data_IF_017826687481
#
_entry.id   IF_017826687481
#
_cell.length_a   1.000
_cell.length_b   1.000
_cell.length_c   1.000
_cell.angle_alpha   90.00
_cell.angle_beta   90.00
_cell.angle_gamma   90.00
#
_symmetry.space_group_name_H-M   'P 1'
#
loop_
_entity.id
_entity.type
_entity.pdbx_description
1 polymer ?
#
# COMPACT_ATOMS: atom_id res chain seq x y z
N UNK A 1 -22.49 -50.53 10.97
CA UNK A 1 -21.21 -49.87 10.07
C UNK A 1 -22.27 -48.07 10.51
N UNK A 2 -21.39 -47.72 11.44
CA UNK A 2 -21.48 -46.27 11.53
C UNK A 2 -20.83 -45.52 10.40
N UNK A 3 -21.37 -44.46 9.54
CA UNK A 3 -20.68 -43.43 9.00
C UNK A 3 -20.57 -42.39 9.75
N UNK A 4 -19.14 -42.46 10.25
CA UNK A 4 -18.38 -40.95 10.61
C UNK A 4 -18.48 -40.17 9.65
N UNK A 5 -19.19 -38.86 10.10
CA UNK A 5 -19.56 -37.55 9.44
C UNK A 5 -18.45 -36.92 9.92
N UNK A 6 -16.86 -37.25 9.19
CA UNK A 6 -16.71 -35.92 9.66
C UNK A 6 -16.78 -34.87 8.52
N UNK A 7 -16.93 -34.02 9.01
CA UNK A 7 -17.39 -32.52 8.02
C UNK A 7 -15.58 -32.30 7.40
N UNK A 8 -15.59 -32.13 6.32
CA UNK A 8 -14.23 -31.51 5.78
C UNK A 8 -13.80 -30.33 6.40
N UNK A 9 -12.50 -30.07 7.68
CA UNK A 9 -11.55 -29.07 8.05
C UNK A 9 -12.02 -28.29 7.37
N UNK A 10 -12.69 -27.14 7.52
CA UNK A 10 -13.16 -26.01 7.26
C UNK A 10 -11.43 -25.45 7.10
N UNK A 11 -10.58 -25.18 5.83
CA UNK A 11 -9.62 -24.04 5.53
C UNK A 11 -9.64 -23.07 6.42
N UNK A 12 -8.80 -23.72 8.00
CA UNK A 12 -8.38 -22.20 8.66
C UNK A 12 -8.26 -21.04 7.58
N UNK A 13 -9.24 -20.15 7.37
CA UNK A 13 -9.32 -18.88 6.46
C UNK A 13 -8.58 -17.81 7.26
N UNK A 14 -7.43 -17.61 6.81
CA UNK A 14 -7.16 -16.17 7.19
C UNK A 14 -7.75 -15.34 7.92
N UNK A 15 -8.09 -15.05 9.14
CA UNK A 15 -9.12 -13.61 9.65
C UNK A 15 -8.26 -12.60 9.06
N UNK A 16 -9.17 -12.33 8.14
CA UNK A 16 -9.09 -11.08 7.11
C UNK A 16 -9.29 -10.17 8.58
N UNK A 17 -10.27 -10.08 9.30
CA UNK A 17 -10.50 -8.81 9.82
C UNK A 17 -9.01 -8.42 10.39
N UNK A 18 -8.06 -9.70 11.40
CA UNK A 18 -6.91 -8.53 11.78
C UNK A 18 -5.83 -8.38 10.63
N UNK A 19 -5.51 -9.14 9.91
CA UNK A 19 -5.03 -9.00 8.20
C UNK A 19 -5.38 -7.41 8.22
N UNK A 20 -7.00 -6.56 7.76
CA UNK A 20 -6.73 -5.47 7.33
C UNK A 20 -6.94 -4.50 8.49
N UNK A 21 -6.77 -4.78 9.75
CA UNK A 21 -6.21 -4.02 10.33
C UNK A 21 -4.95 -3.52 10.48
N UNK A 22 -3.83 -4.42 10.49
CA UNK A 22 -2.65 -4.75 10.36
C UNK A 22 -2.85 -3.88 9.42
N UNK A 23 -2.49 -3.57 8.01
CA UNK A 23 -2.48 -2.90 6.89
C UNK A 23 -3.08 -1.41 7.08
N UNK A 24 -3.77 -0.91 7.93
CA UNK A 24 -4.28 0.38 7.92
C UNK A 24 -3.42 0.96 9.11
N UNK A 25 -2.87 0.50 10.45
CA UNK A 25 -2.64 0.91 11.65
C UNK A 25 -0.90 1.01 11.28
N UNK A 26 0.20 0.25 10.33
CA UNK A 26 1.77 0.43 10.21
C UNK A 26 1.58 2.26 10.06
N UNK A 27 0.60 2.67 9.17
CA UNK A 27 0.73 4.12 8.75
C UNK A 27 1.27 5.21 10.36
N UNK A 28 0.56 5.58 10.70
CA UNK A 28 0.39 6.21 11.77
C UNK A 28 2.00 5.88 12.44
N UNK A 29 2.33 4.34 13.05
CA UNK A 29 3.53 4.24 13.69
C UNK A 29 5.02 4.98 12.94
N UNK A 30 4.86 4.61 11.41
CA UNK A 30 5.78 5.38 10.91
C UNK A 30 5.95 7.05 10.71
N UNK A 31 4.62 7.63 11.16
CA UNK A 31 4.47 9.32 11.47
C UNK A 31 5.33 9.18 12.80
N UNK A 32 5.56 8.41 13.58
CA UNK A 32 5.91 9.06 15.23
C UNK A 32 7.61 8.48 14.84
N UNK A 33 8.09 7.53 14.45
CA UNK A 33 9.33 6.81 14.78
C UNK A 33 10.29 8.07 13.87
N UNK A 34 10.41 8.55 13.44
CA UNK A 34 11.13 9.48 13.09
C UNK A 34 11.89 11.03 14.00
N UNK A 35 10.62 11.61 14.44
CA UNK A 35 10.50 12.38 15.69
C UNK A 35 10.92 11.74 16.57
N UNK A 36 10.54 10.37 16.92
CA UNK A 36 10.94 10.00 18.27
C UNK A 36 13.02 9.65 18.23
N UNK A 37 12.80 8.96 17.14
CA UNK A 37 14.40 8.97 16.77
C UNK A 37 15.35 10.26 16.97
N UNK A 38 15.18 11.31 16.40
CA UNK A 38 15.66 12.71 16.80
C UNK A 38 15.35 13.38 17.87
N UNK A 39 14.39 13.08 18.56
CA UNK A 39 14.62 13.34 19.98
C UNK A 39 15.56 12.60 20.98
N UNK A 40 15.79 11.79 20.90
CA UNK A 40 16.52 10.77 21.63
C UNK A 40 18.06 10.28 21.01
N UNK A 41 18.43 11.06 20.09
CA UNK A 41 19.52 11.01 19.53
C UNK A 41 20.43 9.90 19.29
N UNK A 42 19.09 8.98 18.27
CA UNK A 42 19.28 7.30 18.34
C UNK A 42 20.86 6.90 17.37
N UNK A 43 20.89 7.58 16.88
CA UNK A 43 22.48 7.65 15.82
C UNK A 43 23.01 8.12 16.48
N UNK A 44 23.09 9.02 17.75
CA UNK A 44 24.62 8.66 18.90
C UNK A 44 24.51 7.98 19.50
N UNK A 45 23.38 7.31 20.35
CA UNK A 45 23.28 7.08 21.55
C UNK A 45 23.68 5.62 21.28
N UNK A 46 23.04 5.18 19.99
CA UNK A 46 23.01 3.82 19.64
C UNK A 46 23.91 3.21 18.24
N UNK A 47 25.27 3.87 17.85
CA UNK A 47 25.83 4.09 16.80
C UNK A 47 25.81 2.39 16.06
N UNK A 48 25.85 1.64 16.22
CA UNK A 48 25.72 -0.14 15.85
C UNK A 48 24.47 -0.51 14.96
N UNK A 49 23.48 0.35 15.68
CA UNK A 49 22.19 0.27 14.62
C UNK A 49 22.14 1.10 13.29
N UNK A 50 22.04 0.57 12.16
CA UNK A 50 21.69 1.55 11.69
C UNK A 50 19.90 1.73 11.26
N UNK A 51 19.32 2.87 11.53
CA UNK A 51 17.69 2.77 11.82
C UNK A 51 17.19 3.26 10.37
N UNK A 52 18.44 3.93 9.22
CA UNK A 52 17.83 4.02 8.15
C UNK A 52 17.19 2.69 7.69
N UNK A 53 18.22 2.05 7.50
CA UNK A 53 18.14 0.25 7.04
C UNK A 53 16.88 -0.13 7.63
N UNK A 54 16.93 -0.12 8.43
CA UNK A 54 15.88 -1.19 9.79
C UNK A 54 14.47 -0.30 9.48
N UNK A 55 13.86 1.03 9.40
CA UNK A 55 13.21 1.80 8.65
C UNK A 55 12.53 1.28 7.24
N UNK A 56 14.08 0.85 6.41
CA UNK A 56 13.44 0.57 5.12
C UNK A 56 12.77 -0.99 5.33
N UNK A 57 13.73 -1.63 5.85
CA UNK A 57 13.19 -3.12 6.06
C UNK A 57 11.79 -3.55 6.81
N UNK A 58 11.36 -2.51 7.64
CA UNK A 58 10.54 -2.50 8.40
C UNK A 58 9.08 -2.17 7.17
N UNK A 59 9.34 -0.67 6.70
CA UNK A 59 8.69 -0.29 5.25
C UNK A 59 8.08 -1.24 4.18
N UNK A 60 9.65 -1.96 3.78
CA UNK A 60 9.01 -3.51 3.19
C UNK A 60 8.68 -4.13 3.38
N UNK A 61 8.24 -4.72 4.99
CA UNK A 61 7.80 -5.73 5.03
C UNK A 61 6.36 -5.03 5.16
N UNK A 62 6.16 -4.06 5.57
CA UNK A 62 5.10 -3.56 6.40
C UNK A 62 3.81 -3.07 4.68
N UNK A 63 4.35 -2.55 4.04
CA UNK A 63 4.03 -2.23 2.98
C UNK A 63 3.78 -2.96 1.84
N UNK A 64 4.98 -3.89 1.42
CA UNK A 64 4.87 -4.87 0.89
C UNK A 64 4.71 -6.42 0.84
N UNK A 65 5.45 -6.62 1.57
CA UNK A 65 5.40 -8.62 1.76
C UNK A 65 3.94 -8.50 2.33
N UNK A 66 3.80 -8.35 3.46
CA UNK A 66 2.57 -8.90 3.98
C UNK A 66 1.58 -8.19 3.29
N UNK A 67 1.01 -7.41 2.54
CA UNK A 67 0.06 -6.75 1.48
C UNK A 67 0.21 -8.34 0.42
N UNK A 68 1.48 -8.62 -0.18
CA UNK A 68 1.78 -9.56 -1.15
C UNK A 68 0.92 -10.95 -0.49
N UNK A 69 1.63 -11.22 0.33
CA UNK A 69 1.51 -12.54 0.66
C UNK A 69 -0.07 -12.26 1.39
N UNK A 70 -0.66 -11.62 2.07
CA UNK A 70 -2.18 -11.40 2.11
C UNK A 70 -3.11 -12.01 0.77
N UNK A 71 -2.58 -10.83 -0.36
CA UNK A 71 -3.31 -11.31 -1.74
C UNK A 71 -2.85 -12.94 -1.82
N UNK A 72 -1.97 -12.84 -1.93
CA UNK A 72 -1.24 -14.70 -2.08
C UNK A 72 -2.75 -15.43 -1.41
N UNK A 73 -2.85 -15.12 -0.12
CA UNK A 73 -3.36 -15.86 0.52
C UNK A 73 -4.90 -15.95 0.19
N UNK A 74 -5.40 -15.28 -0.04
CA UNK A 74 -7.27 -14.18 -0.43
C UNK A 74 -7.80 -15.25 -1.06
N UNK A 75 -7.82 -15.89 -1.72
CA UNK A 75 -8.38 -16.67 -2.44
C UNK A 75 -8.59 -16.12 -4.05
N UNK A 76 -8.47 -14.75 -3.90
CA UNK A 76 -8.59 -13.95 -5.01
C UNK A 76 -8.08 -14.11 -6.44
N UNK A 77 -6.52 -14.93 -6.16
CA UNK A 77 -5.99 -15.23 -7.22
C UNK A 77 -5.56 -16.70 -6.61
N UNK A 78 -5.82 -17.50 -7.87
CA UNK A 78 -5.37 -19.16 -7.88
C UNK A 78 -4.28 -19.40 -8.57
N UNK A 79 -3.47 -20.64 -7.90
CA UNK A 79 -2.32 -21.52 -8.70
C UNK A 79 -1.53 -20.17 -8.61
N UNK A 80 -0.98 -20.77 -10.43
CA UNK A 80 -0.32 -19.87 -11.38
C UNK A 80 -0.24 -18.10 -10.70
N UNK A 81 -1.50 -17.20 -10.95
CA UNK A 81 -1.70 -16.24 -10.93
C UNK A 81 -1.31 -15.58 -9.56
N UNK A 82 -1.80 -16.18 -8.63
CA UNK A 82 -1.23 -15.58 -7.23
C UNK A 82 0.60 -15.75 -6.75
N UNK A 83 0.93 -16.81 -7.47
CA UNK A 83 2.44 -16.79 -7.41
C UNK A 83 3.51 -15.61 -8.33
N UNK A 84 2.68 -15.66 -9.38
CA UNK A 84 2.93 -14.75 -10.19
C UNK A 84 2.87 -13.09 -9.78
N UNK A 85 1.62 -12.60 -8.80
CA UNK A 85 1.46 -11.67 -8.22
C UNK A 85 2.44 -11.07 -7.27
N UNK A 86 2.74 -12.21 -6.31
CA UNK A 86 4.21 -12.43 -5.28
C UNK A 86 4.85 -11.87 -5.86
N UNK A 87 5.47 -12.83 -6.59
CA UNK A 87 6.70 -12.14 -7.16
C UNK A 87 6.89 -11.28 -7.67
N UNK A 88 5.88 -10.79 -8.85
CA UNK A 88 6.35 -9.49 -9.42
C UNK A 88 6.36 -8.02 -8.31
N UNK A 89 4.89 -8.14 -7.32
CA UNK A 89 4.85 -7.50 -6.26
C UNK A 89 6.26 -7.21 -5.16
N UNK A 90 7.03 -8.63 -4.90
CA UNK A 90 8.11 -8.82 -3.96
C UNK A 90 9.46 -7.86 -4.54
N UNK A 91 9.57 -8.47 -5.76
CA UNK A 91 10.61 -8.31 -6.79
C UNK A 91 10.67 -6.83 -7.37
N UNK A 92 9.84 -6.32 -7.52
CA UNK A 92 9.58 -5.02 -8.56
C UNK A 92 10.30 -4.15 -6.86
N UNK A 93 9.56 -4.07 -5.87
CA UNK A 93 9.19 -3.63 -4.75
C UNK A 93 11.36 -3.57 -4.21
N UNK A 94 11.84 -4.67 -4.17
CA UNK A 94 12.95 -4.49 -3.61
C UNK A 94 14.06 -4.19 -4.35
N UNK A 95 13.64 -4.33 -5.89
CA UNK A 95 14.52 -3.21 -6.70
C UNK A 95 14.15 -1.76 -6.65
N UNK A 96 12.49 -1.00 -6.48
CA UNK A 96 12.31 -0.24 -5.92
C UNK A 96 13.22 0.60 -4.93
N UNK A 97 12.94 -0.03 -3.66
CA UNK A 97 13.37 0.21 -2.34
C UNK A 97 14.96 0.50 -2.19
N UNK A 98 15.75 -0.32 -2.94
CA UNK A 98 17.19 -0.48 -3.35
C UNK A 98 17.49 0.98 -3.90
N UNK A 99 16.83 1.89 -4.98
CA UNK A 99 16.84 2.77 -5.76
C UNK A 99 16.99 4.06 -5.14
N UNK A 100 18.45 4.83 -4.87
CA UNK A 100 18.44 6.23 -4.00
C UNK A 100 17.56 7.20 -4.61
N UNK A 101 17.19 6.97 -6.23
CA UNK A 101 16.96 7.89 -7.18
C UNK A 101 15.79 8.36 -7.01
N UNK A 102 14.75 7.28 -5.60
CA UNK A 102 13.02 7.39 -5.69
C UNK A 102 12.69 8.75 -5.26
N UNK A 103 13.55 9.12 -4.30
CA UNK A 103 13.22 10.61 -3.81
C UNK A 103 13.49 11.82 -4.81
N UNK A 104 12.40 12.65 -4.81
CA UNK A 104 12.32 14.10 -5.24
C UNK A 104 12.48 15.34 -4.85
N UNK A 105 13.37 16.09 -4.91
CA UNK A 105 13.59 17.72 -4.22
C UNK A 105 12.65 18.42 -3.43
N UNK A 106 11.26 17.71 -4.27
CA UNK A 106 9.89 18.43 -3.95
C UNK A 106 9.31 17.72 -2.85
N UNK A 107 9.89 16.73 -2.14
CA UNK A 107 9.22 15.45 -1.74
C UNK A 107 8.06 14.59 -2.17
N UNK A 108 8.03 14.55 -3.65
CA UNK A 108 7.43 13.66 -4.07
C UNK A 108 7.89 12.46 -4.29
N UNK A 109 7.81 11.37 -4.70
CA UNK A 109 7.68 10.03 -5.28
C UNK A 109 8.33 10.25 -6.82
N UNK A 110 9.30 9.44 -7.22
CA UNK A 110 9.35 9.27 -8.67
C UNK A 110 8.81 7.55 -9.09
N UNK A 111 7.76 7.76 -9.24
CA UNK A 111 7.19 6.26 -9.34
C UNK A 111 6.54 5.92 -8.54
N UNK A 112 5.61 5.10 -8.84
CA UNK A 112 4.56 4.38 -7.84
C UNK A 112 5.32 4.10 -6.52
N UNK A 113 4.91 4.48 -5.33
CA UNK A 113 6.09 4.63 -3.70
C UNK A 113 6.26 3.22 -3.26
N UNK A 114 5.49 2.04 -3.79
CA UNK A 114 4.93 0.86 -3.45
C UNK A 114 4.59 0.69 -2.60
N UNK A 115 3.48 1.42 -1.71
CA UNK A 115 2.17 1.22 -0.80
C UNK A 115 1.21 0.33 -1.30
N UNK A 116 1.48 -1.26 -1.45
CA UNK A 116 0.61 -1.84 -1.89
C UNK A 116 0.05 -2.47 -1.02
N UNK A 117 -0.19 -1.95 0.51
CA UNK A 117 -1.12 -2.24 1.43
C UNK A 117 -2.36 -1.17 0.78
N UNK A 118 -2.18 -0.19 0.66
CA UNK A 118 -3.69 0.42 -0.12
C UNK A 118 -3.68 -0.55 -0.74
N UNK A 119 -3.26 -0.43 -1.86
CA UNK A 119 -4.19 -1.06 -3.32
C UNK A 119 -4.43 -2.79 -2.87
N UNK A 120 -3.86 -3.30 -1.90
CA UNK A 120 -4.41 -4.37 -1.71
C UNK A 120 -5.89 -4.39 -0.96
N UNK A 121 -5.48 -3.56 0.00
CA UNK A 121 -7.15 -3.11 0.77
C UNK A 121 -8.14 -2.85 -0.10
N UNK A 122 -7.78 -2.36 -1.10
CA UNK A 122 -9.15 -1.86 -2.14
C UNK A 122 -9.43 -2.55 -2.49
N UNK A 123 -8.07 -3.92 -2.93
CA UNK A 123 -8.05 -4.94 -4.12
C UNK A 123 -9.44 -6.21 -3.37
N UNK A 124 -9.51 -6.06 -2.07
CA UNK A 124 -9.95 -7.03 -1.10
C UNK A 124 -11.33 -6.45 -0.90
N UNK A 125 -11.71 -4.83 -0.71
CA UNK A 125 -13.31 -4.43 -0.46
C UNK A 125 -13.97 -4.38 -2.07
N UNK A 126 -13.18 -4.19 -3.44
CA UNK A 126 -13.64 -4.24 -4.50
C UNK A 126 -14.13 -5.79 -5.27
N UNK A 127 -12.87 -7.00 -4.77
CA UNK A 127 -12.95 -8.45 -5.14
C UNK A 127 -13.44 -8.10 -6.94
N UNK A 128 -12.37 -7.21 -7.87
CA UNK A 128 -12.64 -7.75 -9.02
C UNK A 128 -11.96 -8.82 -9.90
N UNK A 129 -12.26 -9.27 -10.90
CA UNK A 129 -11.70 -10.15 -12.00
C UNK A 129 -10.31 -10.28 -11.55
N UNK A 130 -9.92 -11.59 -11.33
CA UNK A 130 -8.23 -11.76 -11.19
C UNK A 130 -7.32 -10.87 -12.65
N UNK A 131 -7.90 -10.92 -13.49
CA UNK A 131 -7.23 -10.33 -14.88
C UNK A 131 -7.36 -8.47 -14.41
N UNK A 132 -8.01 -7.90 -13.75
CA UNK A 132 -8.21 -6.65 -13.31
C UNK A 132 -6.97 -6.75 -12.01
N UNK A 133 -6.80 -7.07 -11.30
CA UNK A 133 -5.83 -7.72 -10.65
C UNK A 133 -4.40 -7.42 -10.83
N UNK A 134 -4.10 -8.72 -11.89
CA UNK A 134 -2.88 -8.58 -12.43
C UNK A 134 -2.45 -7.24 -13.65
N UNK A 135 -3.63 -6.74 -14.07
CA UNK A 135 -3.26 -6.14 -14.77
C UNK A 135 -2.98 -4.79 -13.89
N UNK A 136 -3.70 -4.61 -12.60
CA UNK A 136 -3.58 -3.32 -11.96
C UNK A 136 -2.07 -3.42 -10.85
N UNK A 137 -1.66 -5.01 -10.93
CA UNK A 137 -0.42 -5.13 -10.36
C UNK A 137 0.88 -4.70 -11.19
N UNK A 138 0.64 -5.23 -13.02
CA UNK A 138 1.69 -5.31 -13.55
C UNK A 138 1.55 -3.97 -14.03
N UNK A 139 0.51 -2.78 -14.41
CA UNK A 139 0.43 -1.38 -14.45
C UNK A 139 1.18 -0.57 -13.64
N UNK A 140 1.00 -0.99 -12.11
CA UNK A 140 1.94 -0.12 -11.01
C UNK A 140 3.37 -0.51 -10.56
N UNK A 141 3.56 -1.73 -11.08
CA UNK A 141 4.66 -2.12 -11.06
C UNK A 141 5.80 -1.38 -12.34
N UNK A 142 5.29 -1.42 -13.16
CA UNK A 142 5.87 -0.70 -14.59
C UNK A 142 5.93 0.36 -14.30
N UNK A 143 4.66 1.19 -13.40
CA UNK A 143 5.05 2.66 -13.11
C UNK A 143 5.79 3.32 -11.60
N UNK A 144 6.62 2.02 -10.75
CA UNK A 144 7.46 2.06 -10.36
C UNK A 144 8.67 3.08 -10.39
N UNK A 145 9.06 2.17 -11.95
CA UNK A 145 10.43 2.58 -12.93
C UNK A 145 9.85 3.69 -13.75
N UNK A 146 8.94 4.39 -14.08
CA UNK A 146 8.68 5.59 -14.22
C UNK A 146 8.95 7.01 -13.52
N UNK A 147 9.13 8.30 -14.64
CA UNK A 147 8.92 9.11 -14.52
C UNK A 147 7.65 9.61 -13.83
N UNK A 148 6.83 9.11 -13.62
CA UNK A 148 5.99 9.83 -12.87
C UNK A 148 5.36 9.81 -11.93
N UNK A 149 4.88 11.55 -11.48
CA UNK A 149 5.31 11.82 -10.11
C UNK A 149 4.36 11.14 -8.98
N UNK A 150 4.16 10.50 -7.95
CA UNK A 150 3.48 10.32 -6.57
C UNK A 150 3.58 11.32 -5.59
N UNK A 151 2.22 11.97 -5.10
CA UNK A 151 2.29 12.94 -3.90
C UNK A 151 2.33 12.38 -3.01
N UNK A 152 3.31 12.70 -2.14
CA UNK A 152 3.40 12.17 -0.61
C UNK A 152 1.96 13.46 0.41
N UNK A 153 0.79 12.74 0.40
CA UNK A 153 -0.08 13.54 1.09
C UNK A 153 0.14 14.32 1.90
N UNK A 154 1.17 14.57 2.85
CA UNK A 154 1.38 15.06 3.84
C UNK A 154 3.01 15.96 3.55
N UNK A 155 3.42 15.71 2.83
CA UNK A 155 5.05 16.26 2.46
C UNK A 155 5.18 17.14 1.34
N UNK A 156 4.38 16.37 0.62
CA UNK A 156 4.11 17.19 -0.82
C UNK A 156 3.22 18.80 -0.47
N UNK A 157 4.00 19.75 -0.40
CA UNK A 157 3.35 21.20 -0.33
C UNK A 157 1.84 21.66 -1.29
N UNK A 158 1.75 21.63 -2.40
CA UNK A 158 1.19 22.55 -3.27
C UNK A 158 -0.34 21.68 -3.22
N UNK A 159 -0.32 20.46 -3.05
CA UNK A 159 -1.90 19.82 -3.16
C UNK A 159 -2.27 19.15 -1.32
N UNK A 160 -1.19 19.80 -0.49
CA UNK A 160 -1.46 19.06 1.14
C UNK A 160 -3.05 19.94 1.54
N UNK A 161 -3.57 20.95 0.80
CA UNK A 161 -4.36 21.25 1.46
C UNK A 161 -6.12 20.08 1.18
N UNK A 162 -5.60 19.68 -0.19
CA UNK A 162 -6.60 18.75 -0.67
C UNK A 162 -6.49 17.21 -0.01
N UNK A 163 -5.09 16.71 -0.51
CA UNK A 163 -4.63 15.32 -0.53
C UNK A 163 -4.59 14.82 1.06
N UNK A 164 -4.87 15.74 2.23
CA UNK A 164 -4.48 15.53 3.06
C UNK A 164 -5.96 14.88 3.87
N UNK A 165 -6.88 16.14 3.81
CA UNK A 165 -8.34 15.73 3.63
C UNK A 165 -8.67 14.29 3.39
N UNK A 166 -8.14 14.32 2.02
CA UNK A 166 -8.52 13.00 0.85
C UNK A 166 -7.69 11.74 1.67
N UNK A 167 -6.70 11.99 2.12
CA UNK A 167 -6.06 10.64 2.85
C UNK A 167 -6.61 10.52 4.10
N UNK A 168 -7.11 11.32 5.02
CA UNK A 168 -8.01 11.04 6.02
C UNK A 168 -8.87 10.37 5.87
N UNK A 169 -9.70 10.94 4.61
CA UNK A 169 -10.82 10.30 4.24
C UNK A 169 -10.58 8.65 3.93
N UNK A 170 -9.72 8.34 3.58
CA UNK A 170 -9.25 6.76 2.78
C UNK A 170 -8.98 6.06 3.96
N UNK A 171 -8.07 6.75 5.21
CA UNK A 171 -7.77 5.52 6.32
C UNK A 171 -9.48 5.82 7.00
N UNK A 172 -9.96 6.34 6.96
CA UNK A 172 -11.70 6.31 7.65
C UNK A 172 -12.32 5.08 6.54
N UNK A 173 -12.38 4.87 5.53
CA UNK A 173 -13.29 3.95 4.59
C UNK A 173 -12.09 3.10 4.34
N UNK A 174 -11.04 2.81 4.74
CA UNK A 174 -10.11 1.70 5.18
C UNK A 174 -10.30 0.93 5.96
N UNK A 175 -10.67 1.67 7.33
CA UNK A 175 -11.09 0.93 8.93
C UNK A 175 -12.08 0.33 8.64
N UNK A 176 -13.19 1.45 7.81
CA UNK A 176 -14.14 0.90 7.87
C UNK A 176 -14.37 -0.59 6.89
N UNK A 177 -14.02 -0.34 5.59
CA UNK A 177 -14.07 -1.94 5.01
C UNK A 177 -13.29 -2.57 5.68
N UNK A 178 -12.22 -2.56 6.59
CA UNK A 178 -11.55 -3.57 7.30
C UNK A 178 -12.45 -4.42 8.40
N UNK A 179 -13.40 -3.55 9.13
CA UNK A 179 -14.06 -3.83 10.25
C UNK A 179 -15.11 -4.29 10.07
N UNK A 180 -15.80 -4.48 8.74
CA UNK A 180 -16.81 -5.17 8.20
C UNK A 180 -16.29 -6.96 7.64
N UNK A 181 -14.93 -6.84 7.74
CA UNK A 181 -14.68 -8.16 6.99
C UNK A 181 -14.94 -7.75 5.32
N UNK A 182 -14.24 -6.64 4.57
CA UNK A 182 -14.34 -6.62 3.55
C UNK A 182 -15.68 -6.87 2.85
N UNK A 183 -16.60 -6.91 3.37
CA UNK A 183 -17.71 -7.22 3.19
C UNK A 183 -18.66 -5.40 3.00
N UNK A 184 -17.77 -3.95 2.59
CA UNK A 184 -18.37 -2.89 3.03
C UNK A 184 -19.68 -2.34 2.27
N UNK A 185 -20.11 -1.11 2.85
CA UNK A 185 -21.75 -1.07 1.68
C UNK A 185 -20.81 0.17 0.47
N UNK A 186 -22.05 0.19 -0.28
CA UNK A 186 -21.55 0.38 -1.90
C UNK A 186 -20.71 2.27 -1.64
N UNK A 187 -21.42 2.63 -1.31
CA UNK A 187 -20.88 3.97 -0.84
C UNK A 187 -19.71 4.39 -0.45
N UNK A 188 -19.17 3.28 0.30
CA UNK A 188 -17.73 2.89 1.39
C UNK A 188 -17.01 2.46 0.70
N UNK A 189 -17.05 1.93 -0.78
CA UNK A 189 -16.52 0.94 -1.81
C UNK A 189 -15.93 2.51 -2.52
N UNK A 190 -17.06 3.47 -2.83
CA UNK A 190 -17.05 4.07 -3.97
C UNK A 190 -16.04 5.36 -3.67
N UNK A 191 -16.14 5.59 -2.03
CA UNK A 191 -15.26 6.22 -1.08
C UNK A 191 -13.72 5.66 -1.25
N UNK A 192 -13.68 4.78 -1.06
CA UNK A 192 -12.61 4.11 -1.00
C UNK A 192 -11.79 4.02 -2.11
N UNK A 193 -12.19 3.95 -3.41
CA UNK A 193 -12.17 4.03 -5.00
C UNK A 193 -11.83 5.15 -4.80
N UNK A 194 -12.26 6.09 -5.11
CA UNK A 194 -12.20 7.83 -4.99
C UNK A 194 -11.39 8.30 -4.72
N UNK A 195 -10.96 8.28 -3.46
CA UNK A 195 -10.11 8.77 -2.55
C UNK A 195 -8.65 7.73 -2.88
N UNK A 196 -8.58 6.86 -3.37
CA UNK A 196 -7.45 5.99 -3.53
C UNK A 196 -6.84 6.69 -5.33
N UNK A 197 -7.59 6.83 -5.85
CA UNK A 197 -7.48 7.72 -8.00
C UNK A 197 -7.36 8.33 -7.27
N UNK A 198 -7.44 9.63 -6.46
CA UNK A 198 -6.90 11.00 -5.83
C UNK A 198 -5.57 10.60 -5.76
N UNK A 199 -5.21 9.75 -4.55
CA UNK A 199 -4.01 9.92 -4.12
C UNK A 199 -3.05 9.06 -5.22
N UNK A 200 -3.27 8.03 -6.14
CA UNK A 200 -2.18 7.99 -7.04
C UNK A 200 -2.56 8.99 -8.43
N UNK A 201 -3.47 9.85 -8.42
CA UNK A 201 -3.19 9.99 -10.11
C UNK A 201 -3.07 11.68 -9.69
N UNK A 202 -3.24 12.37 -8.34
CA UNK A 202 -3.10 13.57 -8.45
C UNK A 202 -1.60 14.34 -8.63
N UNK A 203 -0.19 13.14 -8.27
CA UNK A 203 0.99 13.37 -8.72
C UNK A 203 1.34 13.33 -10.65
N UNK A 204 0.45 12.47 -11.24
CA UNK A 204 0.89 12.79 -12.27
C UNK A 204 -0.06 13.85 -12.58
N UNK A 205 -1.48 14.14 -12.07
CA UNK A 205 -1.91 15.34 -12.44
C UNK A 205 -1.22 16.81 -12.93
N UNK A 206 -0.37 17.02 -11.83
CA UNK A 206 0.38 17.79 -11.20
C UNK A 206 1.56 17.91 -11.80
N UNK A 207 2.03 16.41 -12.23
CA UNK A 207 2.79 16.92 -13.76
C UNK A 207 2.77 17.64 -14.95
N UNK A 208 1.47 17.06 -15.25
CA UNK A 208 0.95 17.42 -16.68
C UNK A 208 0.53 18.99 -16.59
N UNK A 209 0.05 19.50 -15.64
CA UNK A 209 0.29 20.85 -15.17
C UNK A 209 1.50 21.69 -15.31
N UNK A 210 2.42 21.28 -14.77
CA UNK A 210 3.80 21.64 -14.98
C UNK A 210 4.41 22.29 -16.23
N UNK A 211 4.16 20.77 -16.74
CA UNK A 211 4.39 20.65 -18.34
C UNK A 211 3.83 21.95 -19.04
N UNK A 212 2.77 22.01 -19.07
CA UNK A 212 1.70 23.41 -19.90
C UNK A 212 2.42 24.55 -19.18
N UNK A 213 2.81 24.68 -17.86
CA UNK A 213 2.88 26.03 -18.07
C UNK A 213 4.04 26.90 -18.29
N UNK A 214 5.24 25.75 -18.21
CA UNK A 214 6.68 26.22 -18.56
C UNK A 214 7.08 25.64 -20.04
N UNK A 215 6.64 27.06 -21.14
CA UNK A 215 7.22 26.44 -22.37
C UNK A 215 8.32 26.05 -22.65
#
# INVERSE_FOLDING_TARGET
FAKDGTKPETSEGLDFTNTGVNLVTDQPVDGVDGPLSRRYDVRVNWPTYDGVLMDLIIDYLTYVFIPAFALFKSGLLSGWTGWFAIIVITYGSVIYFADTRMKTRDYSFAGFPGCWNMVVLVLFAVKPHWTVILAIIVALTVAMFSNIKFIHPVRTERWRAISLPVAIAWVIFAVRAAWVDFHPSSWAIWGLVVTTLWLILAGAAQQLLDRRIRP
#
